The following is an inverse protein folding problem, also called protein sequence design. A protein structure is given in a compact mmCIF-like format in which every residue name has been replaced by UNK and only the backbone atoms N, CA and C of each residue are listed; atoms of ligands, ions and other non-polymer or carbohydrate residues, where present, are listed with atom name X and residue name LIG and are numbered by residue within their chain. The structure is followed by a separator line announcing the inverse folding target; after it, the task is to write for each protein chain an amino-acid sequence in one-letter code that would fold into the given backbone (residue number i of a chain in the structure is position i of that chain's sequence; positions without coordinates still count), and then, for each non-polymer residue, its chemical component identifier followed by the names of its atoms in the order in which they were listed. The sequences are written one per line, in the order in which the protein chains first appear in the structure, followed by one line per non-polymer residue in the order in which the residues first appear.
data_IF_974345638860
#
_entry.id   IF_974345638860
#
_cell.length_a   1.000
_cell.length_b   1.000
_cell.length_c   1.000
_cell.angle_alpha   90.00
_cell.angle_beta   90.00
_cell.angle_gamma   90.00
#
_symmetry.space_group_name_H-M   'P 1'
#
loop_
_entity.id
_entity.type
_entity.pdbx_description
1 polymer ?
#
# COMPACT_ATOMS: atom_id res chain seq x y z
N UNK A 1 1.52 -8.17 -33.87
CA UNK A 1 1.20 -8.70 -32.78
C UNK A 1 0.45 -7.56 -31.60
N UNK A 2 -0.45 -7.56 -30.83
CA UNK A 2 -0.40 -7.27 -30.11
C UNK A 2 0.18 -7.43 -28.43
N UNK A 3 0.88 -6.59 -28.31
CA UNK A 3 1.73 -6.52 -27.04
C UNK A 3 0.35 -6.93 -25.83
N UNK A 4 0.63 -8.18 -25.22
CA UNK A 4 -0.03 -8.74 -24.09
C UNK A 4 0.30 -7.58 -22.66
N UNK A 5 -0.14 -6.76 -22.76
CA UNK A 5 0.20 -5.80 -21.17
C UNK A 5 0.16 -7.17 -20.45
N UNK A 6 0.67 -7.97 -19.90
CA UNK A 6 0.41 -8.99 -18.80
C UNK A 6 0.03 -7.81 -17.40
N UNK A 7 -1.05 -8.76 -17.53
CA UNK A 7 -1.90 -7.64 -15.96
C UNK A 7 -1.07 -8.13 -14.84
N UNK A 8 -0.84 -7.25 -14.01
CA UNK A 8 -0.36 -7.22 -12.65
C UNK A 8 -0.64 -8.17 -11.52
N UNK A 9 0.34 -9.15 -11.11
CA UNK A 9 -0.16 -10.55 -10.03
C UNK A 9 -0.96 -9.71 -8.99
N UNK A 10 -1.30 -8.70 -8.76
CA UNK A 10 -2.29 -7.88 -7.92
C UNK A 10 -3.27 -7.30 -7.97
N UNK A 11 -4.24 -6.78 -7.37
CA UNK A 11 -5.26 -5.87 -7.65
C UNK A 11 -4.81 -4.39 -7.76
N UNK A 12 -5.38 -3.87 -8.81
CA UNK A 12 -5.10 -2.22 -8.21
C UNK A 12 -6.61 -1.94 -8.18
N UNK A 13 -6.50 -0.96 -7.22
CA UNK A 13 -7.95 -0.03 -6.15
C UNK A 13 -7.50 1.20 -6.50
N UNK A 14 -8.78 2.12 -6.28
CA UNK A 14 -8.94 3.50 -6.40
C UNK A 14 -9.33 3.90 -4.58
N UNK A 15 -9.00 5.03 -4.72
CA UNK A 15 -9.15 5.69 -3.63
C UNK A 15 -10.67 5.53 -2.83
N UNK A 16 -11.98 5.53 -3.77
CA UNK A 16 -13.26 5.44 -3.15
C UNK A 16 -13.80 3.50 -2.63
N UNK A 17 -12.51 3.11 -2.73
CA UNK A 17 -12.29 0.90 -2.45
C UNK A 17 -11.96 1.31 -0.94
N UNK A 18 -11.36 2.34 -0.87
CA UNK A 18 -10.82 2.16 0.86
C UNK A 18 -11.72 1.70 1.62
N UNK A 19 -12.54 2.71 1.87
CA UNK A 19 -13.78 3.07 2.84
C UNK A 19 -14.29 1.84 2.68
N UNK A 20 -15.01 1.22 1.53
CA UNK A 20 -15.39 -0.22 1.92
C UNK A 20 -14.73 -1.30 2.47
N UNK A 21 -13.24 -0.79 1.77
CA UNK A 21 -12.62 -1.88 1.82
C UNK A 21 -12.13 -2.71 4.07
N UNK A 22 -12.13 -1.30 3.94
CA UNK A 22 -12.09 -1.00 5.70
C UNK A 22 -12.64 -1.70 6.07
N UNK A 23 -13.87 -1.18 5.97
CA UNK A 23 -15.37 -1.91 6.69
C UNK A 23 -15.52 -3.36 6.37
N UNK A 24 -15.10 -3.61 5.90
CA UNK A 24 -14.88 -5.57 5.24
C UNK A 24 -13.59 -5.89 6.21
N UNK A 25 -13.37 -5.03 6.59
CA UNK A 25 -11.98 -5.43 7.52
C UNK A 25 -10.35 -5.25 7.39
N UNK A 26 -10.60 -5.18 5.87
CA UNK A 26 -9.22 -5.38 5.47
C UNK A 26 -8.08 -4.19 5.58
N UNK A 27 -7.07 -4.34 5.68
CA UNK A 27 -6.07 -3.51 6.71
C UNK A 27 -5.13 -3.11 5.47
N UNK A 28 -5.18 -1.51 5.63
CA UNK A 28 -4.39 -0.66 4.62
C UNK A 28 -3.09 -0.02 5.59
N UNK A 29 -1.96 -0.26 4.77
CA UNK A 29 -0.92 -0.18 5.42
C UNK A 29 0.28 1.03 4.31
N UNK A 30 -0.01 2.14 5.33
CA UNK A 30 1.05 2.88 4.48
C UNK A 30 2.49 2.91 4.55
N UNK A 31 3.39 2.65 3.18
CA UNK A 31 4.40 2.36 3.32
C UNK A 31 4.91 3.50 2.94
N UNK A 32 4.75 4.73 3.44
CA UNK A 32 5.38 5.92 3.11
C UNK A 32 6.34 6.06 4.32
N UNK A 33 7.78 6.79 4.35
CA UNK A 33 7.85 7.60 5.61
C UNK A 33 7.74 8.32 6.46
N UNK A 34 7.88 8.56 7.79
CA UNK A 34 7.30 8.86 8.98
C UNK A 34 7.41 10.74 8.84
N UNK A 35 8.31 11.21 7.77
CA UNK A 35 8.52 12.71 7.65
C UNK A 35 6.92 12.64 6.44
N UNK A 36 6.96 12.03 5.71
CA UNK A 36 5.61 11.90 4.67
C UNK A 36 4.23 12.16 5.09
N UNK A 37 4.68 11.02 6.11
CA UNK A 37 2.99 11.20 7.14
C UNK A 37 2.57 12.04 8.09
N UNK A 38 4.04 12.86 8.87
CA UNK A 38 3.50 14.30 9.15
C UNK A 38 3.61 15.60 8.66
N UNK A 39 4.10 15.57 7.23
CA UNK A 39 3.52 16.61 6.35
C UNK A 39 1.95 16.50 5.68
N UNK A 40 1.43 15.02 5.49
CA UNK A 40 0.37 15.09 4.83
C UNK A 40 -0.85 14.73 5.57
N UNK A 41 -0.55 14.15 6.41
CA UNK A 41 -1.15 13.02 7.91
C UNK A 41 -1.34 11.85 6.99
N UNK A 42 -2.31 10.45 7.20
CA UNK A 42 -2.35 9.66 6.97
C UNK A 42 -3.70 9.30 6.31
N UNK A 43 -4.20 8.12 5.72
CA UNK A 43 -5.81 7.85 5.25
C UNK A 43 -6.26 7.05 7.10
N UNK A 44 -7.29 7.39 7.47
CA UNK A 44 -7.78 7.25 8.61
C UNK A 44 -8.01 5.62 8.63
N UNK A 45 -7.33 4.95 9.87
CA UNK A 45 -6.95 3.66 9.82
C UNK A 45 -5.79 2.79 9.42
N UNK A 46 -4.88 3.51 8.87
CA UNK A 46 -4.08 2.51 8.10
C UNK A 46 -3.18 2.78 9.18
N UNK A 47 -2.41 1.09 9.09
CA UNK A 47 -1.09 0.89 10.02
C UNK A 47 -0.45 1.58 8.78
N UNK A 48 1.53 1.99 10.03
CA UNK A 48 2.36 2.28 9.55
C UNK A 48 3.52 1.79 9.77
N UNK A 49 4.16 1.55 8.13
CA UNK A 49 5.11 0.46 8.16
C UNK A 49 5.85 1.07 6.85
N UNK A 50 7.13 1.38 6.82
CA UNK A 50 8.07 2.41 6.22
C UNK A 50 8.79 1.26 5.33
N UNK A 51 7.95 1.23 4.03
CA UNK A 51 9.19 0.18 3.03
C UNK A 51 10.24 0.50 2.55
N UNK A 52 10.74 2.04 2.44
CA UNK A 52 12.26 2.27 2.01
C UNK A 52 12.35 3.82 2.95
N UNK A 53 13.81 3.65 3.07
CA UNK A 53 14.22 4.76 3.70
C UNK A 53 14.47 6.11 2.71
N UNK A 54 15.11 6.97 3.47
CA UNK A 54 15.60 8.26 2.54
C UNK A 54 16.64 7.91 1.29
N UNK A 55 17.20 6.56 1.44
CA UNK A 55 18.26 6.53 0.65
C UNK A 55 17.54 5.62 -0.99
N UNK A 56 16.75 5.43 -0.35
CA UNK A 56 15.52 3.91 -1.42
C UNK A 56 16.19 3.04 -0.85
N UNK A 57 16.32 2.26 0.01
CA UNK A 57 16.89 0.98 0.98
C UNK A 57 15.76 0.74 1.50
N UNK A 58 15.40 -0.63 0.58
CA UNK A 58 14.33 -1.64 1.74
C UNK A 58 14.87 -1.30 3.10
N UNK A 59 13.56 -1.08 3.91
CA UNK A 59 13.71 -1.42 5.67
C UNK A 59 13.95 -2.78 5.66
N UNK A 60 14.83 -3.33 5.97
CA UNK A 60 15.29 -4.80 6.77
C UNK A 60 14.58 -5.36 7.76
N UNK A 61 13.24 -4.72 8.62
CA UNK A 61 12.24 -5.03 9.79
C UNK A 61 11.24 -5.49 8.76
N UNK A 62 10.96 -4.67 7.46
CA UNK A 62 9.59 -4.73 6.63
C UNK A 62 9.12 -6.01 7.03
N UNK A 63 9.75 -6.76 5.74
CA UNK A 63 8.97 -8.03 5.79
C UNK A 63 8.80 -8.92 7.06
N UNK A 64 9.50 -8.58 8.41
CA UNK A 64 9.25 -9.70 9.24
C UNK A 64 7.98 -9.09 9.94
N UNK A 65 8.07 -7.81 10.30
CA UNK A 65 7.09 -7.07 10.96
C UNK A 65 5.42 -7.47 10.08
N UNK A 66 6.11 -7.56 8.37
CA UNK A 66 4.68 -7.30 7.78
C UNK A 66 3.65 -8.93 7.93
N UNK A 67 5.00 -10.10 8.51
CA UNK A 67 4.27 -10.76 8.03
C UNK A 67 4.35 -11.25 9.40
N UNK A 68 4.03 -10.84 10.66
CA UNK A 68 3.97 -11.29 11.86
C UNK A 68 2.26 -10.56 11.96
N UNK A 69 1.87 -9.49 11.26
CA UNK A 69 0.82 -8.76 10.93
C UNK A 69 -0.17 -9.72 10.04
N UNK A 70 0.26 -10.30 8.63
CA UNK A 70 -0.81 -10.17 7.55
C UNK A 70 0.18 -11.93 7.21
N UNK A 71 -1.10 -12.49 6.97
CA UNK A 71 -1.08 -14.09 6.86
C UNK A 71 -0.97 -13.43 5.28
N UNK A 72 -0.49 -14.84 4.63
CA UNK A 72 -0.55 -14.76 3.48
C UNK A 72 -1.79 -15.06 2.41
N UNK A 73 -3.20 -15.41 3.07
CA UNK A 73 -4.34 -15.63 2.62
C UNK A 73 -5.25 -14.23 3.05
N UNK A 74 -4.52 -13.73 3.77
CA UNK A 74 -5.64 -12.24 3.83
C UNK A 74 -5.41 -11.25 3.26
N UNK A 75 -6.07 -10.45 3.11
CA UNK A 75 -6.53 -9.42 1.99
C UNK A 75 -5.76 -7.86 2.97
N UNK A 76 -5.23 -7.22 2.04
CA UNK A 76 -4.20 -6.41 2.15
C UNK A 76 -4.03 -5.25 1.43
N UNK A 77 -4.26 -3.97 1.60
CA UNK A 77 -4.02 -2.91 1.25
C UNK A 77 -3.02 -1.94 1.27
N UNK A 78 -2.44 -1.41 0.04
CA UNK A 78 -1.17 -1.09 0.56
C UNK A 78 -1.13 0.38 -0.41
N UNK A 79 -0.44 1.44 0.38
CA UNK A 79 -0.86 3.24 0.00
C UNK A 79 0.58 3.51 0.11
N UNK A 80 0.89 4.49 -0.89
CA UNK A 80 2.42 5.18 -1.02
C UNK A 80 1.98 6.47 -1.33
N UNK A 81 3.13 7.13 -1.99
CA UNK A 81 2.74 8.76 -2.65
C UNK A 81 1.99 8.63 -3.99
N UNK A 82 2.76 7.89 -4.69
CA UNK A 82 1.82 7.73 -5.98
C UNK A 82 1.79 6.87 -6.32
N UNK A 83 1.38 5.46 -5.79
CA UNK A 83 1.04 4.07 -6.37
C UNK A 83 2.78 3.11 -6.73
N UNK A 84 3.69 4.19 -6.83
CA UNK A 84 5.17 3.58 -7.76
C UNK A 84 5.84 2.38 -6.85
N UNK A 85 5.64 2.56 -5.38
CA UNK A 85 6.46 1.86 -3.87
C UNK A 85 5.08 0.78 -3.93
N UNK A 86 4.80 0.75 -4.41
CA UNK A 86 2.96 -0.06 -3.69
C UNK A 86 3.14 -0.76 -4.69
N UNK A 87 3.36 -0.65 -6.24
CA UNK A 87 3.46 -1.23 -6.99
C UNK A 87 4.72 -2.79 -7.33
N UNK A 88 6.28 -2.19 -6.65
CA UNK A 88 7.41 -2.85 -6.44
C UNK A 88 6.64 -3.92 -5.55
N UNK A 89 6.58 -3.36 -4.23
CA UNK A 89 6.07 -3.93 -3.02
C UNK A 89 5.18 -4.97 -3.25
N UNK A 90 3.70 -5.07 -3.81
CA UNK A 90 2.66 -5.57 -4.02
C UNK A 90 3.34 -7.09 -5.18
N UNK A 91 4.06 -6.54 -6.15
CA UNK A 91 4.51 -7.53 -6.85
C UNK A 91 5.53 -8.72 -6.43
N UNK A 92 6.30 -8.24 -5.53
CA UNK A 92 7.62 -8.96 -4.74
C UNK A 92 6.41 -9.98 -3.58
N UNK A 93 5.58 -9.51 -3.14
CA UNK A 93 4.40 -9.71 -1.98
C UNK A 93 3.88 -11.27 -2.56
N UNK A 94 3.41 -10.88 -4.00
CA UNK A 94 2.28 -12.04 -4.59
C UNK A 94 3.50 -12.94 -5.21
N UNK A 95 4.51 -12.28 -5.83
CA UNK A 95 5.46 -13.99 -7.13
C UNK A 95 6.56 -13.98 -6.47
N UNK A 96 7.18 -13.32 -4.93
CA UNK A 96 8.28 -14.38 -4.12
C UNK A 96 7.85 -14.64 -2.80
N UNK A 97 6.78 -13.80 -1.57
CA UNK A 97 6.67 -14.44 -0.88
C UNK A 97 5.45 -14.87 -0.74
N UNK A 98 4.48 -15.31 -1.60
CA UNK A 98 2.98 -16.17 -2.01
C UNK A 98 1.94 -15.63 -1.71
N UNK A 99 2.25 -13.95 -1.30
CA UNK A 99 0.23 -13.70 -0.99
C UNK A 99 -0.65 -13.67 -1.85
N UNK A 100 -1.68 -14.01 -1.31
CA UNK A 100 -3.02 -13.65 -2.86
C UNK A 100 -3.80 -12.93 -3.06
N UNK A 101 -3.85 -12.36 -1.96
CA UNK A 101 -4.71 -10.98 -1.54
C UNK A 101 -4.20 -9.63 -1.60
N UNK A 102 -3.46 -9.26 -2.42
CA UNK A 102 -2.66 -7.61 -2.43
C UNK A 102 -3.58 -7.11 -3.51
N UNK A 103 -3.66 -6.10 -2.62
CA UNK A 103 -4.58 -4.05 -3.12
C UNK A 103 -3.62 -3.28 -3.24
N UNK A 104 -3.38 -2.86 -4.56
CA UNK A 104 -2.33 -1.48 -4.66
C UNK A 104 -3.19 -0.38 -4.83
N UNK A 105 -2.84 1.00 -3.97
CA UNK A 105 -3.81 1.91 -4.33
C UNK A 105 -3.09 2.26 -5.19
N UNK A 106 -3.86 2.64 -6.29
CA UNK A 106 -2.72 2.82 -7.93
C UNK A 106 -2.42 4.57 -7.68
N UNK A 107 -2.88 5.09 -7.33
CA UNK A 107 -2.43 6.74 -7.31
C UNK A 107 -2.06 7.32 -6.08
N UNK A 108 -1.82 6.62 -4.68
CA UNK A 108 -1.73 6.76 -3.51
C UNK A 108 -2.07 8.24 -3.15
N UNK A 109 -1.79 8.71 -1.69
CA UNK A 109 -2.22 9.27 -0.88
C UNK A 109 -2.36 10.65 -1.76
N UNK A 110 -1.02 10.88 -2.98
CA UNK A 110 -1.50 12.10 -3.32
C UNK A 110 -2.60 12.65 -4.43
N UNK A 111 -3.68 11.36 -4.85
CA UNK A 111 -4.77 11.32 -5.14
C UNK A 111 -5.92 11.96 -4.40
N UNK A 112 -5.31 11.05 -3.09
CA UNK A 112 -6.64 11.37 -2.02
C UNK A 112 -6.53 12.47 -1.62
N UNK A 113 -5.46 13.38 -1.84
CA UNK A 113 -5.48 14.82 -1.20
C UNK A 113 -6.17 15.37 -1.95
N UNK A 114 -5.94 15.16 -3.12
CA UNK A 114 -6.15 16.51 -4.37
C UNK A 114 -7.95 16.05 -4.48
N UNK A 115 -8.49 14.72 -4.31
CA UNK A 115 -9.72 14.48 -4.15
C UNK A 115 -10.46 15.32 -2.50
N UNK A 116 -9.65 16.21 -2.11
CA UNK A 116 -10.25 16.47 -0.64
C UNK A 116 -10.58 15.82 0.21
N UNK A 117 -10.36 14.26 0.42
CA UNK A 117 -11.12 13.53 0.92
C UNK A 117 -9.85 13.16 2.37
N UNK A 118 -10.47 13.14 3.91
CA UNK A 118 -9.77 13.79 5.02
C UNK A 118 -8.63 12.66 5.49
N UNK A 119 -7.87 13.28 6.36
CA UNK A 119 -6.74 12.64 6.72
C UNK A 119 -6.46 12.47 8.11
N UNK A 120 -5.97 12.02 8.78
CA UNK A 120 -5.73 11.50 9.86
C UNK A 120 -4.05 12.29 10.61
N UNK A 121 -4.02 13.37 10.96
CA UNK A 121 -2.52 14.33 11.02
C UNK A 121 -2.04 13.31 12.25
N UNK A 122 -0.81 12.86 12.46
CA UNK A 122 -0.11 12.43 13.56
C UNK A 122 0.71 13.27 14.17
#
# INVERSE_FOLDING_TARGET
MLSACAEPPYTNIGNPDIKPMQAEGVVLYDIRRPEEWRQTGVVEGSRLLTFVDGGGRVNPEFFETFAREVAKDQPVMLICRTGNRTNVLARLLVEKLGYTKVYNVEHGITAWLRDRQPVTRL
#
